data_IF_002964721752
#
_entry.id   IF_002964721752
#
_cell.length_a   1.000
_cell.length_b   1.000
_cell.length_c   1.000
_cell.angle_alpha   90.00
_cell.angle_beta   90.00
_cell.angle_gamma   90.00
#
_symmetry.space_group_name_H-M   'P 1'
#
loop_
_entity.id
_entity.type
_entity.pdbx_description
1 polymer ?
#
# COMPACT_ATOMS: atom_id res chain seq x y z
N UNK A 1 -7.95 86.35 18.41
CA UNK A 1 -9.88 86.92 18.35
C UNK A 1 -10.71 85.52 17.93
N UNK A 2 -11.60 85.34 18.15
CA UNK A 2 -12.45 84.39 17.85
C UNK A 2 -12.23 82.60 17.67
N UNK A 3 -12.73 82.15 19.06
CA UNK A 3 -13.20 80.85 19.28
C UNK A 3 -14.35 80.22 17.81
N UNK A 4 -14.14 78.86 17.64
CA UNK A 4 -15.52 77.92 18.10
C UNK A 4 -15.11 76.60 17.65
N UNK A 5 -15.62 76.23 18.72
CA UNK A 5 -15.63 74.35 18.96
C UNK A 5 -16.04 73.42 18.03
N UNK A 6 -15.75 72.76 17.77
CA UNK A 6 -16.26 71.03 17.73
C UNK A 6 -15.85 69.79 17.32
N UNK A 7 -15.96 68.74 18.21
CA UNK A 7 -15.69 67.60 18.45
C UNK A 7 -14.64 66.58 17.96
N UNK A 8 -13.80 66.08 17.71
CA UNK A 8 -13.56 64.50 17.57
C UNK A 8 -14.95 63.37 17.69
N UNK A 9 -14.97 62.26 17.25
CA UNK A 9 -15.57 61.39 16.79
C UNK A 9 -14.97 60.45 16.08
N UNK A 10 -14.22 58.97 16.21
CA UNK A 10 -13.93 57.64 15.38
C UNK A 10 -15.12 57.21 15.04
N UNK A 11 -15.14 56.83 13.96
CA UNK A 11 -16.66 56.01 13.55
C UNK A 11 -15.81 54.47 13.44
N UNK A 12 -16.48 53.92 14.23
CA UNK A 12 -16.00 52.14 14.19
C UNK A 12 -17.37 51.68 13.88
N UNK A 13 -16.95 50.78 12.92
CA UNK A 13 -18.12 50.16 11.89
C UNK A 13 -18.16 48.75 13.02
N UNK A 14 -19.54 49.25 13.58
CA UNK A 14 -20.30 48.11 14.35
C UNK A 14 -20.55 47.01 13.78
N UNK A 15 -19.87 45.78 13.66
CA UNK A 15 -20.40 44.64 13.14
C UNK A 15 -21.24 44.35 14.35
N UNK A 16 -22.91 44.37 13.71
CA UNK A 16 -24.08 43.77 14.48
C UNK A 16 -24.20 42.87 14.55
N UNK A 17 -23.70 42.46 16.32
CA UNK A 17 -23.74 40.69 16.74
C UNK A 17 -25.10 40.39 17.20
N UNK A 18 -25.58 39.89 16.07
CA UNK A 18 -27.03 39.04 16.15
C UNK A 18 -26.99 37.76 17.65
N UNK A 19 -27.72 38.55 18.76
CA UNK A 19 -27.55 37.38 20.04
C UNK A 19 -27.97 36.14 19.63
N UNK A 20 -26.98 35.07 19.65
CA UNK A 20 -27.53 33.55 19.13
C UNK A 20 -28.41 33.22 20.64
N UNK A 21 -29.23 33.32 20.65
CA UNK A 21 -29.94 32.77 21.77
C UNK A 21 -29.73 31.50 22.13
N UNK A 22 -29.39 31.61 23.35
CA UNK A 22 -28.50 30.41 24.13
C UNK A 22 -30.00 29.42 23.68
N UNK A 23 -29.66 28.40 23.36
CA UNK A 23 -30.31 26.85 23.48
C UNK A 23 -30.00 26.67 24.81
N UNK A 24 -31.25 26.69 25.92
CA UNK A 24 -31.59 26.06 27.14
C UNK A 24 -31.88 24.65 26.69
N UNK A 25 -31.51 23.93 26.77
CA UNK A 25 -31.92 22.63 26.94
C UNK A 25 -32.88 22.02 28.31
N UNK A 26 -33.76 22.83 28.64
CA UNK A 26 -35.00 22.34 29.70
C UNK A 26 -35.48 21.07 29.34
N UNK A 27 -34.74 20.00 29.73
CA UNK A 27 -35.67 18.67 30.52
C UNK A 27 -37.12 19.14 31.84
N UNK A 28 -37.79 18.71 31.06
CA UNK A 28 -39.18 19.13 31.72
C UNK A 28 -40.99 18.90 31.14
N UNK A 29 -41.41 17.92 30.91
CA UNK A 29 -42.78 17.36 31.09
C UNK A 29 -43.52 17.82 30.16
N UNK A 30 -43.92 17.15 29.33
CA UNK A 30 -45.74 17.23 28.94
C UNK A 30 -46.27 18.41 29.11
N UNK A 31 -47.08 18.61 28.19
CA UNK A 31 -48.39 18.91 27.71
C UNK A 31 -49.43 18.34 26.46
N UNK A 32 -50.54 18.30 26.63
CA UNK A 32 -51.08 17.49 25.61
C UNK A 32 -51.49 18.59 24.75
N UNK A 33 -51.76 18.88 23.38
CA UNK A 33 -53.07 19.44 22.78
C UNK A 33 -53.03 19.05 21.65
N UNK A 34 -54.20 19.15 20.93
CA UNK A 34 -55.08 18.85 20.43
C UNK A 34 -54.85 18.78 18.79
N UNK A 35 -55.63 17.74 17.69
CA UNK A 35 -56.09 17.50 16.45
C UNK A 35 -56.15 19.17 15.38
N UNK A 36 -55.12 19.56 14.48
CA UNK A 36 -55.08 19.88 13.29
C UNK A 36 -54.05 19.01 12.67
N UNK A 37 -54.53 18.70 11.35
CA UNK A 37 -53.05 17.64 10.49
C UNK A 37 -51.96 18.71 10.17
N UNK A 38 -50.94 18.97 11.06
CA UNK A 38 -49.53 19.83 10.74
C UNK A 38 -48.71 19.19 11.65
N UNK A 39 -48.03 18.01 10.75
CA UNK A 39 -46.87 17.50 11.81
C UNK A 39 -46.04 18.50 12.78
N UNK A 40 -45.89 18.16 13.75
CA UNK A 40 -45.30 19.32 14.86
C UNK A 40 -44.01 18.36 14.87
N UNK A 41 -43.61 19.52 14.11
CA UNK A 41 -41.54 18.72 14.64
C UNK A 41 -41.01 19.44 15.57
N UNK A 42 -40.02 17.92 15.90
CA UNK A 42 -39.60 17.83 17.46
C UNK A 42 -38.74 19.37 17.97
N UNK A 43 -38.77 19.79 18.85
CA UNK A 43 -37.27 20.36 18.90
C UNK A 43 -36.05 19.62 18.20
N UNK A 44 -35.96 18.67 18.12
CA UNK A 44 -34.80 18.16 17.47
C UNK A 44 -34.69 18.06 15.78
N UNK A 45 -35.81 18.35 15.80
CA UNK A 45 -36.12 18.55 14.12
C UNK A 45 -35.98 20.03 13.74
N UNK A 46 -36.17 20.77 14.91
CA UNK A 46 -35.86 22.16 14.38
C UNK A 46 -34.47 23.03 14.38
N UNK A 47 -33.86 22.37 15.33
CA UNK A 47 -32.45 22.17 15.56
C UNK A 47 -31.54 22.06 14.73
N UNK A 48 -32.21 20.66 13.88
CA UNK A 48 -31.61 20.35 12.51
C UNK A 48 -31.46 20.98 11.73
N UNK A 49 -32.98 21.25 11.51
CA UNK A 49 -32.78 22.16 10.33
C UNK A 49 -32.08 23.72 10.94
N UNK A 50 -32.49 24.65 12.00
CA UNK A 50 -31.56 25.49 11.87
C UNK A 50 -30.05 25.35 11.92
N UNK A 51 -29.19 24.28 12.05
CA UNK A 51 -28.34 23.86 12.09
C UNK A 51 -27.79 23.87 10.28
N UNK A 52 -28.61 23.21 10.04
CA UNK A 52 -28.63 22.92 8.27
C UNK A 52 -28.78 24.00 7.83
N UNK A 53 -29.35 25.48 8.05
CA UNK A 53 -29.09 26.79 7.35
C UNK A 53 -27.89 27.45 8.11
N UNK A 54 -27.35 26.99 8.74
CA UNK A 54 -25.59 27.71 8.94
C UNK A 54 -24.27 27.55 8.02
N UNK A 55 -24.00 28.86 7.57
CA UNK A 55 -22.92 28.25 6.48
C UNK A 55 -21.47 27.68 7.24
N UNK A 56 -20.79 27.19 6.64
CA UNK A 56 -19.27 26.17 7.59
C UNK A 56 -19.07 27.01 8.73
N UNK A 57 -18.40 28.12 8.69
CA UNK A 57 -18.03 28.77 9.70
C UNK A 57 -18.81 28.72 10.69
N UNK A 58 -19.89 28.74 10.65
CA UNK A 58 -21.23 29.08 11.33
C UNK A 58 -21.29 27.54 12.70
N UNK A 59 -21.23 26.65 11.43
CA UNK A 59 -21.39 25.37 12.16
C UNK A 59 -19.95 25.28 13.60
N UNK A 60 -19.17 25.27 12.43
CA UNK A 60 -17.67 25.20 13.33
C UNK A 60 -17.77 25.95 14.80
N UNK A 61 -18.36 27.28 14.39
CA UNK A 61 -18.40 28.11 15.75
C UNK A 61 -19.24 27.24 16.66
N UNK A 62 -20.62 26.82 16.48
CA UNK A 62 -21.61 26.40 17.09
C UNK A 62 -20.70 24.85 17.95
N UNK A 63 -20.00 24.29 16.95
CA UNK A 63 -19.30 23.28 17.52
C UNK A 63 -18.41 23.40 18.67
N UNK A 64 -17.58 24.34 18.55
CA UNK A 64 -16.60 25.10 19.46
C UNK A 64 -17.49 25.24 20.81
N UNK A 65 -18.59 26.11 20.85
CA UNK A 65 -19.26 26.83 21.56
C UNK A 65 -19.84 26.07 22.85
N UNK A 66 -20.06 24.44 22.15
CA UNK A 66 -20.82 23.59 23.20
C UNK A 66 -20.19 22.88 23.91
N UNK A 67 -18.94 23.16 23.74
CA UNK A 67 -17.48 22.41 24.99
C UNK A 67 -17.76 20.91 24.97
N UNK A 68 -18.09 20.09 23.96
CA UNK A 68 -18.29 18.84 23.67
C UNK A 68 -17.25 17.94 24.96
N UNK A 69 -16.07 18.45 25.25
CA UNK A 69 -15.15 17.69 26.22
C UNK A 69 -16.33 17.82 27.40
N UNK A 70 -16.72 18.67 27.74
CA UNK A 70 -17.42 18.67 29.64
C UNK A 70 -18.93 18.29 29.40
N UNK A 71 -19.24 17.64 28.12
CA UNK A 71 -20.66 16.78 27.82
C UNK A 71 -20.30 15.51 27.21
N UNK A 72 -19.49 15.48 26.91
CA UNK A 72 -18.75 13.56 26.47
C UNK A 72 -17.82 13.52 26.96
N UNK A 73 -17.70 11.86 27.32
CA UNK A 73 -16.41 11.63 27.70
C UNK A 73 -14.96 11.44 26.79
N UNK A 74 -13.94 10.97 26.75
CA UNK A 74 -13.09 11.20 26.04
C UNK A 74 -13.41 9.87 25.48
N UNK A 75 -13.76 9.09 25.09
CA UNK A 75 -14.12 8.09 24.40
C UNK A 75 -15.38 8.49 23.53
N UNK A 76 -16.53 9.11 24.10
CA UNK A 76 -17.58 9.13 23.10
C UNK A 76 -16.88 10.51 22.11
N UNK A 77 -15.88 11.78 22.55
CA UNK A 77 -15.28 12.31 21.49
C UNK A 77 -14.78 11.70 20.37
N UNK A 78 -14.09 10.78 20.40
CA UNK A 78 -13.35 9.73 19.60
C UNK A 78 -14.32 8.84 18.69
N UNK A 79 -15.07 8.29 19.27
CA UNK A 79 -16.57 8.30 18.61
C UNK A 79 -17.00 8.82 17.28
N UNK A 80 -17.41 9.88 17.74
CA UNK A 80 -17.53 11.55 17.39
C UNK A 80 -16.88 11.79 16.30
N UNK A 81 -15.41 11.72 16.27
CA UNK A 81 -14.19 12.02 15.46
C UNK A 81 -14.01 10.80 14.27
N UNK A 82 -14.59 9.81 14.18
CA UNK A 82 -14.57 8.60 13.70
C UNK A 82 -16.13 8.58 12.87
N UNK A 83 -16.67 8.84 13.35
CA UNK A 83 -18.10 8.92 12.85
C UNK A 83 -18.16 10.43 11.39
N UNK A 84 -16.81 11.20 11.87
CA UNK A 84 -16.73 12.59 11.00
C UNK A 84 -15.80 12.13 10.11
N UNK A 85 -14.92 11.81 10.45
CA UNK A 85 -14.11 11.29 9.35
C UNK A 85 -12.89 9.99 10.17
N UNK A 86 -13.02 8.61 9.46
CA UNK A 86 -12.88 7.33 9.43
C UNK A 86 -11.13 7.54 9.34
N UNK A 87 -10.65 8.23 8.64
CA UNK A 87 -10.03 8.14 8.18
C UNK A 87 -8.60 9.43 9.08
N UNK A 88 -9.55 10.13 9.75
CA UNK A 88 -8.80 11.57 10.57
C UNK A 88 -7.55 11.04 11.30
N UNK A 89 -6.84 9.38 11.80
CA UNK A 89 -6.02 9.30 12.55
C UNK A 89 -4.65 8.45 11.45
N UNK A 90 -4.56 9.05 10.04
CA UNK A 90 -3.68 9.04 8.55
C UNK A 90 -3.02 10.53 8.55
N UNK A 91 -3.75 11.20 8.32
CA UNK A 91 -3.20 12.84 8.16
C UNK A 91 -2.02 12.90 8.57
N UNK A 92 -1.86 12.77 10.01
CA UNK A 92 -0.28 12.84 10.13
C UNK A 92 1.07 11.80 9.46
N UNK A 93 0.69 10.70 9.39
CA UNK A 93 1.18 9.52 8.71
C UNK A 93 1.57 10.00 7.02
N UNK A 94 0.39 10.31 6.31
CA UNK A 94 0.84 10.91 4.86
C UNK A 94 1.47 11.97 4.80
N UNK A 95 1.39 13.17 5.59
CA UNK A 95 1.93 14.73 5.89
C UNK A 95 4.02 13.83 6.00
N UNK A 96 3.82 13.18 7.16
CA UNK A 96 5.08 13.04 7.35
C UNK A 96 5.77 11.77 6.20
N UNK A 97 5.21 11.20 5.89
CA UNK A 97 5.91 10.22 4.47
C UNK A 97 6.00 11.03 3.42
N UNK A 98 5.27 11.91 2.98
CA UNK A 98 5.55 13.14 1.82
C UNK A 98 6.31 14.05 1.85
N UNK A 99 6.18 14.71 2.99
CA UNK A 99 6.70 16.13 3.59
C UNK A 99 7.77 15.97 4.55
N UNK A 100 8.39 15.09 5.47
CA UNK A 100 9.51 14.78 5.95
C UNK A 100 10.77 14.46 5.42
N UNK A 101 12.11 15.10 6.13
CA UNK A 101 13.26 14.71 5.70
C UNK A 101 13.74 13.57 6.04
N UNK A 102 12.77 12.61 7.56
CA UNK A 102 13.42 11.95 8.32
C UNK A 102 12.94 10.43 6.69
N UNK A 103 11.71 10.50 6.35
CA UNK A 103 11.65 9.93 5.76
C UNK A 103 11.99 9.68 4.10
N UNK A 104 11.98 10.79 3.69
CA UNK A 104 13.03 11.37 2.38
C UNK A 104 14.78 10.01 2.81
N UNK A 105 15.21 10.75 3.80
CA UNK A 105 16.27 10.09 4.50
C UNK A 105 16.56 8.50 3.91
N UNK A 106 15.31 8.25 4.70
CA UNK A 106 15.01 6.87 5.13
C UNK A 106 14.90 6.05 3.90
N UNK A 107 13.84 6.23 2.85
CA UNK A 107 14.16 6.49 1.60
C UNK A 107 15.61 6.06 0.64
N UNK A 108 16.24 6.95 0.85
CA UNK A 108 17.59 6.93 0.33
C UNK A 108 18.16 5.87 0.51
N UNK A 109 18.64 5.73 2.31
CA UNK A 109 19.38 5.11 2.82
C UNK A 109 18.84 3.31 2.29
N UNK A 110 17.51 3.25 2.36
CA UNK A 110 17.33 1.85 2.02
C UNK A 110 17.92 1.65 0.57
N UNK A 111 17.51 2.21 -0.33
CA UNK A 111 17.95 1.88 -1.82
C UNK A 111 20.25 2.01 -1.91
N UNK A 112 20.34 2.80 -1.17
CA UNK A 112 22.14 2.82 -1.27
C UNK A 112 22.56 1.58 -0.67
N UNK A 113 21.51 0.88 0.13
CA UNK A 113 21.98 -0.37 1.49
C UNK A 113 21.47 -1.81 0.28
N UNK A 114 20.57 -1.14 -0.66
CA UNK A 114 20.09 -1.93 -1.59
C UNK A 114 21.27 -2.25 -2.44
N UNK A 115 21.88 -1.41 -3.32
CA UNK A 115 22.87 -1.32 -3.79
C UNK A 115 24.17 -2.02 -3.46
N UNK A 116 24.08 -2.20 -2.03
CA UNK A 116 25.46 -2.58 -1.86
C UNK A 116 24.94 -4.07 -1.37
N UNK A 117 23.66 -4.28 -0.79
CA UNK A 117 23.59 -5.69 -0.65
C UNK A 117 23.65 -6.70 -1.59
N UNK A 118 23.33 -5.95 -2.99
CA UNK A 118 23.10 -6.74 -4.49
C UNK A 118 24.67 -6.95 -5.10
N UNK A 119 25.80 -5.69 -4.51
CA UNK A 119 26.65 -6.28 -5.28
C UNK A 119 27.51 -7.37 -4.39
N UNK A 120 27.33 -7.47 -3.42
CA UNK A 120 27.56 -8.47 -1.78
C UNK A 120 27.30 -10.15 -2.42
N UNK A 121 25.90 -9.59 -2.94
CA UNK A 121 24.82 -11.18 -3.24
C UNK A 121 25.89 -11.43 -4.93
N UNK A 122 25.85 -10.76 -5.71
CA UNK A 122 26.38 -11.10 -6.79
C UNK A 122 28.13 -11.96 -6.67
N UNK A 123 28.75 -11.55 -5.65
CA UNK A 123 30.00 -12.25 -5.64
C UNK A 123 29.34 -13.69 -4.74
N UNK A 124 28.64 -13.30 -3.89
CA UNK A 124 28.65 -14.82 -2.98
C UNK A 124 27.28 -15.80 -3.71
N UNK A 125 26.62 -15.53 -4.34
CA UNK A 125 26.51 -16.16 -5.32
C UNK A 125 26.42 -16.66 -6.76
N UNK A 126 28.08 -16.25 -7.06
CA UNK A 126 28.23 -16.44 -8.71
C UNK A 126 28.64 -17.80 -9.01
N UNK A 127 27.81 -18.51 -8.37
CA UNK A 127 27.71 -20.09 -8.70
C UNK A 127 26.86 -20.68 -9.08
N UNK A 128 25.66 -20.23 -8.56
CA UNK A 128 24.21 -19.99 -9.27
C UNK A 128 23.62 -19.16 -9.94
N UNK A 129 24.15 -18.01 -10.05
CA UNK A 129 23.53 -17.13 -11.08
C UNK A 129 24.51 -16.61 -12.12
N UNK A 130 23.98 -16.08 -13.31
CA UNK A 130 24.48 -15.45 -14.58
C UNK A 130 24.56 -14.18 -14.43
N UNK A 131 25.51 -13.03 -14.37
CA UNK A 131 25.87 -11.55 -14.15
C UNK A 131 26.28 -11.12 -15.20
N UNK A 132 26.52 -11.81 -16.03
CA UNK A 132 27.72 -11.36 -17.98
C UNK A 132 26.70 -10.44 -18.16
N UNK A 133 25.10 -10.41 -17.99
CA UNK A 133 24.32 -9.74 -19.34
C UNK A 133 24.15 -8.54 -18.92
N UNK A 134 24.51 -7.40 -19.58
CA UNK A 134 23.75 -5.98 -19.23
C UNK A 134 22.55 -5.64 -20.00
N UNK A 135 21.45 -5.54 -19.01
CA UNK A 135 20.04 -5.48 -20.07
C UNK A 135 19.18 -3.94 -20.35
N UNK A 136 20.63 -2.90 -19.62
CA UNK A 136 19.95 -1.41 -20.00
C UNK A 136 21.12 -1.55 -21.50
N UNK A 137 21.52 -2.02 -21.71
CA UNK A 137 22.34 -1.88 -22.90
C UNK A 137 21.45 -2.55 -24.23
N UNK A 138 21.68 -3.90 -23.64
CA UNK A 138 20.68 -5.12 -24.69
C UNK A 138 19.83 -4.79 -24.92
N UNK A 139 18.69 -4.50 -24.04
CA UNK A 139 17.47 -4.18 -24.20
C UNK A 139 16.52 -5.91 -24.40
N UNK A 140 17.49 -6.59 -23.68
CA UNK A 140 16.77 -7.85 -23.97
C UNK A 140 17.00 -9.19 -23.24
N UNK A 141 16.79 -10.19 -22.38
CA UNK A 141 17.24 -11.31 -22.17
C UNK A 141 17.88 -12.67 -22.62
N UNK A 142 18.75 -13.05 -22.53
CA UNK A 142 19.45 -14.19 -23.42
C UNK A 142 19.15 -15.38 -22.52
N UNK A 143 18.89 -16.54 -23.18
CA UNK A 143 19.09 -17.57 -22.01
C UNK A 143 20.38 -17.66 -21.53
N UNK A 144 20.47 -18.50 -20.45
CA UNK A 144 21.72 -18.91 -19.74
C UNK A 144 22.37 -19.97 -19.97
N UNK A 145 23.74 -20.33 -19.23
CA UNK A 145 23.95 -21.46 -19.00
C UNK A 145 23.12 -22.76 -18.64
N UNK A 146 23.41 -24.02 -18.97
CA UNK A 146 22.84 -24.93 -18.31
C UNK A 146 23.50 -24.92 -16.73
N UNK A 147 22.50 -25.08 -15.31
CA UNK A 147 22.63 -25.02 -14.11
C UNK A 147 22.45 -23.44 -13.65
N UNK A 148 22.59 -22.41 -14.48
CA UNK A 148 22.81 -21.28 -14.26
C UNK A 148 21.45 -20.40 -14.22
N UNK A 149 21.17 -18.98 -13.44
CA UNK A 149 19.56 -18.50 -13.75
C UNK A 149 20.08 -17.01 -13.73
N UNK A 150 19.58 -16.16 -14.05
CA UNK A 150 19.14 -14.63 -14.06
C UNK A 150 19.11 -14.74 -12.93
N UNK A 151 19.62 -13.97 -12.10
CA UNK A 151 18.96 -12.97 -10.83
C UNK A 151 17.76 -12.08 -11.16
N UNK A 152 17.04 -12.61 -10.38
CA UNK A 152 15.66 -12.08 -10.57
C UNK A 152 15.66 -11.02 -8.83
N UNK A 153 15.47 -9.61 -9.20
CA UNK A 153 15.25 -8.76 -8.27
C UNK A 153 13.64 -7.99 -8.19
N UNK A 154 12.99 -9.06 -7.23
CA UNK A 154 11.43 -8.78 -6.80
C UNK A 154 11.42 -6.81 -6.65
N UNK A 155 10.65 -6.21 -6.85
CA UNK A 155 10.26 -5.34 -6.67
C UNK A 155 8.72 -5.02 -6.20
N UNK A 156 7.94 -4.39 -5.05
CA UNK A 156 6.83 -4.07 -5.46
C UNK A 156 7.02 -2.36 -5.91
N UNK A 157 5.72 -2.07 -6.39
CA UNK A 157 5.77 -0.43 -7.17
C UNK A 157 4.85 0.48 -6.45
N UNK A 158 3.91 -0.06 -5.91
CA UNK A 158 3.23 1.14 -5.07
C UNK A 158 4.42 1.45 -3.40
N UNK A 159 4.46 2.94 -3.12
CA UNK A 159 5.44 3.53 -2.13
C UNK A 159 6.84 2.51 -2.30
N UNK A 160 7.31 1.69 -3.52
CA UNK A 160 8.21 1.39 -2.70
C UNK A 160 9.02 1.87 -4.71
N UNK A 161 8.45 1.76 -5.88
CA UNK A 161 9.16 2.36 -6.85
C UNK A 161 8.45 3.68 -7.70
N UNK A 162 7.26 3.73 -7.09
CA UNK A 162 6.11 5.10 -7.46
C UNK A 162 5.92 5.41 -6.11
N UNK A 163 5.60 6.56 -5.68
CA UNK A 163 5.09 7.30 -4.93
C UNK A 163 3.64 7.34 -5.27
N UNK A 164 2.56 7.08 -4.35
CA UNK A 164 1.14 7.20 -4.76
C UNK A 164 0.83 8.58 -3.97
N UNK A 165 1.54 9.30 -3.24
CA UNK A 165 1.31 10.16 -2.88
C UNK A 165 0.01 11.32 -2.53
N UNK A 166 0.07 11.39 -4.07
CA UNK A 166 -1.07 12.25 -4.32
C UNK A 166 -2.43 11.51 -4.28
N UNK A 167 -2.59 10.11 -4.47
CA UNK A 167 -3.93 9.03 -4.37
C UNK A 167 -4.38 8.81 -2.95
N UNK A 168 -3.51 9.07 -2.31
CA UNK A 168 -3.58 8.86 -0.47
C UNK A 168 -4.04 10.11 0.14
N UNK A 169 -3.06 11.32 -0.18
CA UNK A 169 -4.04 12.55 -0.53
C UNK A 169 -5.02 12.64 -0.87
N UNK A 170 -5.52 12.48 -1.71
CA UNK A 170 -6.98 12.68 -2.06
C UNK A 170 -8.09 12.11 -1.12
N UNK A 171 -7.34 10.52 -1.20
CA UNK A 171 -8.11 9.72 -0.76
C UNK A 171 -8.97 10.50 0.98
N UNK A 172 -7.64 11.34 1.69
CA UNK A 172 -8.23 11.85 3.04
C UNK A 172 -8.94 13.16 2.67
N UNK A 173 -8.69 13.86 1.83
CA UNK A 173 -9.86 14.74 0.80
C UNK A 173 -11.20 14.73 0.90
N UNK A 174 -11.51 13.41 0.13
CA UNK A 174 -12.29 12.92 -0.09
C UNK A 174 -13.68 11.70 -0.11
N UNK A 175 -13.32 12.01 1.09
CA UNK A 175 -13.66 10.68 2.12
C UNK A 175 -13.65 8.67 1.83
N UNK A 176 -12.36 8.49 1.50
CA UNK A 176 -11.41 7.55 1.56
C UNK A 176 -10.89 7.10 0.45
N UNK A 177 -10.65 6.45 0.45
CA UNK A 177 -9.57 5.32 -0.58
C UNK A 177 -10.76 4.30 -1.49
N UNK A 178 -10.07 4.62 -2.85
CA UNK A 178 -10.91 3.13 -3.57
C UNK A 178 -10.33 2.65 -4.60
N UNK A 179 -10.37 1.61 -4.59
CA UNK A 179 -9.50 0.99 -6.28
C UNK A 179 -9.88 1.47 -7.35
N UNK A 180 -10.85 1.55 -7.79
CA UNK A 180 -11.01 2.72 -9.10
C UNK A 180 -10.63 3.74 -9.22
N UNK A 181 -10.55 4.91 -8.14
CA UNK A 181 -9.52 6.32 -8.24
C UNK A 181 -8.24 5.88 -8.00
N UNK A 182 -8.25 4.95 -7.16
CA UNK A 182 -6.57 4.55 -7.75
C UNK A 182 -6.13 4.06 -9.36
N UNK A 183 -6.98 3.48 -9.89
CA UNK A 183 -6.40 3.39 -10.94
C UNK A 183 -6.81 4.48 -12.02
N UNK A 184 -7.95 4.97 -12.19
CA UNK A 184 -7.84 6.47 -12.40
C UNK A 184 -6.63 7.35 -12.26
N UNK A 185 -5.58 7.27 -11.53
CA UNK A 185 -4.83 7.80 -11.44
C UNK A 185 -3.23 7.50 -11.52
N UNK A 186 -3.25 5.75 -11.43
CA UNK A 186 -2.34 5.11 -12.00
C UNK A 186 -1.91 4.94 -13.51
N UNK A 187 -3.47 5.21 -14.31
CA UNK A 187 -3.84 5.78 -15.91
C UNK A 187 -3.68 6.62 -16.16
N UNK A 188 -3.08 7.63 -15.81
CA UNK A 188 -2.59 9.10 -15.89
C UNK A 188 -0.75 8.78 -16.11
N UNK A 189 -0.39 8.03 -15.70
CA UNK A 189 1.38 7.26 -16.10
C UNK A 189 1.96 8.94 -15.52
N UNK A 190 1.93 9.58 -14.54
CA UNK A 190 2.49 10.87 -13.92
C UNK A 190 2.84 10.64 -12.48
N UNK A 191 2.96 9.30 -11.71
CA UNK A 191 3.83 8.87 -10.40
C UNK A 191 5.45 9.49 -10.27
N UNK A 192 5.58 10.12 -8.85
CA UNK A 192 7.06 10.11 -9.00
C UNK A 192 7.74 8.73 -8.24
N UNK A 193 8.85 8.84 -9.10
CA UNK A 193 9.54 7.89 -8.56
C UNK A 193 10.16 8.03 -6.68
N UNK A 194 9.63 6.95 -6.04
CA UNK A 194 10.39 6.94 -4.67
C UNK A 194 12.42 7.07 -5.14
N UNK A 195 12.81 8.24 -3.64
CA UNK A 195 14.45 8.82 -3.97
C UNK A 195 15.02 7.59 -4.12
N UNK A 196 16.01 7.13 -4.49
CA UNK A 196 16.70 5.84 -5.12
C UNK A 196 16.26 4.96 -5.42
N UNK A 197 14.90 4.71 -6.18
CA UNK A 197 14.41 3.43 -6.71
C UNK A 197 15.46 3.49 -8.31
N UNK A 198 14.95 4.64 -9.14
CA UNK A 198 15.39 4.61 -10.25
C UNK A 198 16.90 3.92 -10.41
N UNK A 199 17.79 4.86 -9.55
CA UNK A 199 19.47 4.50 -9.61
C UNK A 199 19.25 3.03 -9.25
N UNK A 200 18.91 2.55 -8.55
CA UNK A 200 18.84 1.08 -8.05
C UNK A 200 18.92 0.24 -9.04
N UNK A 201 17.29 0.50 -9.22
CA UNK A 201 17.02 -0.45 -10.89
C UNK A 201 18.29 -0.59 -11.84
N UNK A 202 18.52 0.73 -12.42
CA UNK A 202 19.22 0.58 -13.34
C UNK A 202 20.95 0.31 -13.34
N UNK A 203 21.51 0.48 -11.79
CA UNK A 203 22.72 -0.21 -11.36
C UNK A 203 22.51 -1.89 -11.39
N UNK A 204 21.27 -2.86 -10.58
CA UNK A 204 21.05 -3.82 -10.81
C UNK A 204 20.75 -4.32 -11.99
N UNK A 205 20.29 -3.52 -13.44
CA UNK A 205 20.02 -3.82 -14.26
C UNK A 205 21.37 -4.32 -15.40
N UNK A 206 22.50 -2.86 -15.38
CA UNK A 206 23.75 -2.96 -15.87
C UNK A 206 24.66 -4.00 -15.36
N UNK A 207 24.20 -4.60 -14.19
CA UNK A 207 25.35 -5.48 -13.56
C UNK A 207 24.67 -6.96 -13.73
N UNK A 208 23.79 -7.91 -14.42
CA UNK A 208 23.03 -8.96 -14.61
C UNK A 208 22.26 -9.15 -13.88
N UNK A 209 21.44 -8.31 -12.94
CA UNK A 209 20.22 -8.07 -12.64
C UNK A 209 19.04 -8.02 -12.97
N UNK A 210 18.07 -8.55 -13.31
CA UNK A 210 17.00 -8.33 -13.71
C UNK A 210 15.59 -8.28 -12.58
N UNK A 211 15.14 -6.48 -12.81
CA UNK A 211 14.33 -6.63 -12.07
C UNK A 211 12.61 -6.95 -12.57
N UNK A 212 11.91 -7.76 -11.71
CA UNK A 212 10.65 -7.74 -11.64
C UNK A 212 9.48 -6.60 -10.84
N UNK A 213 8.41 -6.13 -11.30
CA UNK A 213 7.61 -5.03 -10.88
C UNK A 213 6.95 -6.53 -9.91
N UNK A 214 6.44 -6.81 -8.88
CA UNK A 214 5.29 -7.88 -8.32
C UNK A 214 4.95 -6.76 -7.18
N UNK A 215 3.25 -6.61 -7.68
CA UNK A 215 2.75 -5.52 -7.18
C UNK A 215 1.34 -6.39 -7.04
N UNK A 216 0.13 -5.58 -6.27
CA UNK A 216 -0.72 -5.92 -6.27
C UNK A 216 -2.18 -5.21 -6.96
N UNK A 217 -1.19 -4.01 -7.95
CA UNK A 217 -1.89 -3.46 -8.91
C UNK A 217 -2.71 -4.52 -10.13
N UNK A 218 -3.74 -3.85 -10.80
CA UNK A 218 -4.24 -4.82 -12.27
C UNK A 218 -3.16 -5.12 -12.85
N UNK A 219 -3.23 -6.54 -13.70
CA UNK A 219 -2.50 -6.71 -14.45
C UNK A 219 -3.25 -6.68 -15.79
N UNK A 220 -3.88 -5.53 -15.96
CA UNK A 220 -4.50 -4.89 -17.32
C UNK A 220 -3.88 -4.21 -18.80
N UNK A 221 -4.16 -4.57 -19.56
CA UNK A 221 -3.22 -3.78 -20.41
C UNK A 221 -3.14 -2.05 -20.48
N UNK A 222 -4.20 -1.68 -20.09
CA UNK A 222 -4.38 -0.40 -19.80
C UNK A 222 -3.38 0.16 -18.90
N UNK A 223 -3.27 -0.40 -17.29
CA UNK A 223 -2.59 -0.20 -16.26
C UNK A 223 -1.27 -0.40 -16.52
N UNK A 224 -0.29 -1.69 -17.03
CA UNK A 224 0.40 -2.03 -17.68
C UNK A 224 1.06 -1.53 -18.26
N UNK A 225 0.87 -0.77 -19.40
CA UNK A 225 1.13 0.76 -20.57
C UNK A 225 1.91 2.03 -19.75
N UNK A 226 0.08 2.36 -19.03
CA UNK A 226 0.74 3.74 -18.07
C UNK A 226 1.86 3.25 -17.17
N UNK A 227 1.53 2.07 -16.05
CA UNK A 227 3.02 2.01 -15.22
C UNK A 227 4.57 1.85 -16.48
N UNK A 228 4.45 1.27 -17.02
CA UNK A 228 5.38 1.13 -18.49
C UNK A 228 5.79 2.30 -18.88
N UNK A 229 4.90 3.32 -19.29
CA UNK A 229 5.12 4.65 -19.89
C UNK A 229 5.85 5.36 -18.95
N UNK A 230 5.20 5.58 -17.63
CA UNK A 230 5.59 6.17 -16.43
C UNK A 230 6.97 5.63 -16.14
N UNK A 231 7.64 4.52 -15.51
CA UNK A 231 8.90 4.21 -15.43
C UNK A 231 10.22 4.60 -16.46
N UNK A 232 9.31 4.41 -17.53
CA UNK A 232 10.20 4.88 -18.59
C UNK A 232 10.66 6.84 -18.93
N UNK A 233 9.37 7.35 -18.21
CA UNK A 233 9.94 8.55 -17.95
C UNK A 233 10.29 9.00 -17.09
N UNK A 234 10.49 8.24 -16.01
CA UNK A 234 11.01 8.30 -14.77
C UNK A 234 12.96 8.34 -14.87
N UNK A 235 13.11 7.63 -16.00
CA UNK A 235 14.85 6.95 -17.00
C UNK A 235 15.34 5.80 -16.63
N UNK A 236 13.97 4.71 -16.14
CA UNK A 236 14.41 3.91 -16.07
C UNK A 236 14.64 3.04 -17.50
N UNK A 237 16.13 2.16 -17.70
CA UNK A 237 16.76 2.42 -19.10
C UNK A 237 16.11 0.98 -19.68
N UNK A 238 15.66 -0.11 -19.19
CA UNK A 238 15.43 -1.14 -19.47
C UNK A 238 14.15 -1.68 -18.76
N UNK A 239 12.49 -1.55 -19.47
CA UNK A 239 11.49 -1.98 -19.08
C UNK A 239 10.59 -2.81 -20.68
N UNK A 240 10.46 -4.04 -20.16
CA UNK A 240 10.19 -4.97 -21.00
C UNK A 240 8.61 -5.32 -20.16
N UNK A 241 7.84 -6.20 -21.17
CA UNK A 241 6.32 -6.12 -20.68
C UNK A 241 6.45 -7.33 -19.25
N UNK A 242 6.87 -8.35 -19.35
CA UNK A 242 7.26 -9.82 -19.12
C UNK A 242 8.04 -9.16 -17.53
N UNK A 243 8.30 -7.70 -17.09
CA UNK A 243 9.22 -7.66 -16.19
C UNK A 243 7.66 -7.50 -14.90
N UNK A 244 6.32 -7.27 -15.82
CA UNK A 244 5.01 -6.79 -14.66
C UNK A 244 4.78 -7.88 -14.09
N UNK A 245 5.31 -8.37 -12.98
CA UNK A 245 4.39 -9.68 -11.98
C UNK A 245 3.11 -9.04 -11.56
N UNK A 246 2.10 -8.35 -11.81
CA UNK A 246 1.35 -7.59 -11.12
C UNK A 246 0.09 -9.04 -11.02
N UNK A 247 -1.24 -8.53 -9.91
CA UNK A 247 -2.20 -9.30 -10.59
C UNK A 247 -2.62 -9.81 -11.88
N UNK A 248 -2.25 -10.94 -12.30
CA UNK A 248 -1.81 -11.59 -13.71
C UNK A 248 -0.87 -12.49 -13.65
N UNK A 249 0.27 -12.36 -12.95
CA UNK A 249 1.21 -13.06 -13.56
C UNK A 249 1.07 -14.53 -12.09
N UNK A 250 0.49 -15.32 -12.94
CA UNK A 250 -0.24 -17.15 -12.52
C UNK A 250 1.24 -17.96 -12.76
N UNK A 251 1.89 -18.13 -12.32
CA UNK A 251 2.92 -18.94 -12.73
C UNK A 251 2.44 -20.45 -12.98
N UNK A 252 1.55 -20.76 -12.40
CA UNK A 252 1.25 -22.56 -12.35
C UNK A 252 -0.25 -22.30 -13.48
N UNK A 253 -0.13 -23.39 -14.60
CA UNK A 253 -1.47 -23.99 -15.39
C UNK A 253 -2.83 -23.50 -14.34
N UNK A 254 -3.66 -23.22 -14.58
CA UNK A 254 -5.10 -23.16 -13.81
C UNK A 254 -5.38 -24.54 -14.65
N UNK A 255 -6.61 -25.22 -13.62
CA UNK A 255 -7.31 -26.32 -13.89
C UNK A 255 -8.32 -26.02 -15.58
N UNK A 256 -8.69 -24.95 -15.77
CA UNK A 256 -9.49 -24.58 -16.56
C UNK A 256 -8.84 -23.17 -17.24
N UNK A 257 -7.70 -23.43 -17.97
CA UNK A 257 -6.90 -22.09 -18.48
C UNK A 257 -7.91 -21.45 -19.82
N UNK A 258 -8.97 -22.36 -20.25
CA UNK A 258 -9.62 -21.65 -21.25
C UNK A 258 -10.28 -20.42 -20.63
N UNK A 259 -11.08 -20.63 -19.48
CA UNK A 259 -12.55 -19.93 -18.96
C UNK A 259 -11.53 -18.86 -18.17
N UNK A 260 -10.26 -18.78 -18.01
CA UNK A 260 -9.68 -17.72 -17.57
C UNK A 260 -8.63 -16.74 -18.48
N UNK A 261 -8.70 -16.85 -20.04
CA UNK A 261 -7.97 -16.21 -20.62
C UNK A 261 -9.00 -14.94 -21.25
N UNK A 262 -8.26 -13.91 -21.98
CA UNK A 262 -8.60 -12.21 -21.80
C UNK A 262 -9.95 -12.09 -22.72
N UNK A 263 -9.66 -13.34 -24.12
CA UNK A 263 -10.77 -13.22 -24.74
C UNK A 263 -12.23 -14.12 -24.28
N UNK A 264 -12.07 -15.23 -23.45
CA UNK A 264 -13.43 -15.28 -22.69
C UNK A 264 -13.97 -14.61 -21.34
N UNK A 265 -12.94 -13.09 -21.11
CA UNK A 265 -13.31 -12.55 -19.73
C UNK A 265 -13.09 -10.71 -19.82
N UNK A 266 -12.82 -10.20 -21.24
CA UNK A 266 -12.97 -9.58 -21.63
C UNK A 266 -14.32 -8.51 -21.18
N UNK A 267 -15.49 -9.15 -21.71
CA UNK A 267 -16.72 -8.54 -21.73
C UNK A 267 -17.55 -9.14 -20.59
N UNK A 268 -16.89 -9.83 -19.10
CA UNK A 268 -17.47 -10.47 -18.45
C UNK A 268 -18.21 -9.82 -17.11
N UNK A 269 -19.14 -9.57 -16.96
CA UNK A 269 -19.32 -8.73 -15.63
C UNK A 269 -18.47 -9.19 -14.46
N UNK A 270 -18.41 -7.95 -13.28
CA UNK A 270 -17.59 -8.23 -12.24
C UNK A 270 -18.25 -9.56 -11.22
N UNK A 271 -19.64 -9.48 -11.36
CA UNK A 271 -20.72 -10.90 -10.64
C UNK A 271 -20.07 -12.45 -11.35
N UNK A 272 -19.85 -12.62 -12.78
CA UNK A 272 -19.73 -13.64 -12.96
C UNK A 272 -18.27 -13.74 -13.13
N UNK A 273 -17.36 -12.76 -13.26
CA UNK A 273 -15.84 -12.67 -12.76
C UNK A 273 -15.58 -13.36 -11.07
N UNK A 274 -16.46 -12.62 -10.22
CA UNK A 274 -16.37 -13.22 -8.85
C UNK A 274 -16.56 -14.85 -9.13
N UNK A 275 -17.35 -15.33 -9.63
CA UNK A 275 -18.45 -16.71 -9.53
C UNK A 275 -16.84 -17.90 -9.63
N UNK A 276 -16.37 -17.34 -11.06
CA UNK A 276 -15.19 -18.07 -11.36
C UNK A 276 -13.56 -18.06 -11.07
N UNK A 277 -13.52 -16.73 -10.34
CA UNK A 277 -12.56 -16.59 -9.28
C UNK A 277 -12.59 -17.62 -7.92
N UNK A 278 -14.17 -18.07 -7.64
CA UNK A 278 -13.90 -18.75 -6.60
C UNK A 278 -14.00 -20.16 -7.12
N UNK A 279 -14.05 -20.55 -8.29
CA UNK A 279 -14.30 -22.12 -8.61
C UNK A 279 -12.34 -22.27 -9.50
N UNK A 280 -11.59 -21.12 -8.96
CA UNK A 280 -10.18 -20.83 -9.62
C UNK A 280 -9.56 -22.12 -9.08
N UNK A 281 -8.39 -22.98 -9.41
CA UNK A 281 -7.61 -23.64 -8.81
C UNK A 281 -6.62 -23.95 -9.76
N UNK A 282 -5.38 -24.09 -9.22
CA UNK A 282 -4.16 -24.54 -10.08
C UNK A 282 -4.03 -25.48 -9.69
N UNK A 283 -2.87 -26.02 -10.69
CA UNK A 283 -1.78 -27.34 -10.89
C UNK A 283 -0.80 -27.15 -10.28
N UNK A 284 -0.18 -28.03 -10.65
CA UNK A 284 1.75 -27.86 -10.42
C UNK A 284 2.28 -27.78 -11.52
N UNK A 285 1.73 -27.44 -12.90
CA UNK A 285 2.58 -27.60 -14.13
C UNK A 285 2.33 -25.74 -14.08
N UNK A 286 3.62 -25.58 -14.97
CA UNK A 286 4.15 -24.31 -15.29
C UNK A 286 3.40 -23.48 -16.32
N UNK A 287 3.50 -22.52 -16.42
CA UNK A 287 2.80 -21.89 -17.74
C UNK A 287 4.11 -21.57 -18.52
N UNK A 288 4.03 -21.39 -19.96
CA UNK A 288 5.73 -20.88 -20.47
C UNK A 288 5.22 -19.29 -20.43
N UNK A 289 4.69 -18.89 -20.34
CA UNK A 289 4.27 -17.13 -20.14
C UNK A 289 3.12 -17.08 -18.80
N UNK A 290 3.86 -17.05 -17.49
CA UNK A 290 3.18 -16.55 -16.63
C UNK A 290 1.85 -15.15 -16.65
N UNK A 291 2.56 -14.18 -17.27
CA UNK A 291 1.66 -12.87 -17.09
C UNK A 291 0.30 -13.02 -18.13
N UNK A 292 -0.83 -13.21 -17.82
CA UNK A 292 -1.77 -13.50 -18.40
C UNK A 292 -2.28 -11.52 -18.17
N UNK A 293 -2.32 -10.96 -19.34
CA UNK A 293 -2.95 -9.54 -18.85
C UNK A 293 -3.96 -9.46 -19.86
N UNK A 294 -4.99 -9.08 -18.87
CA UNK A 294 -6.35 -8.57 -19.43
C UNK A 294 -6.84 -7.16 -20.23
N UNK A 295 -7.26 -7.36 -20.73
CA UNK A 295 -8.65 -6.01 -21.18
C UNK A 295 -9.24 -5.72 -20.08
N UNK A 296 -9.91 -6.35 -19.64
CA UNK A 296 -10.82 -6.51 -18.34
C UNK A 296 -10.10 -5.99 -17.00
N UNK A 297 -9.82 -4.70 -16.63
CA UNK A 297 -9.46 -4.83 -15.05
C UNK A 297 -9.82 -5.25 -14.21
N UNK A 298 -11.34 -5.45 -14.52
CA UNK A 298 -11.82 -6.51 -13.26
C UNK A 298 -11.50 -7.81 -13.14
N UNK A 299 -11.18 -8.10 -14.67
CA UNK A 299 -10.65 -10.13 -14.35
C UNK A 299 -9.45 -10.30 -13.85
N UNK A 300 -8.54 -9.02 -13.83
CA UNK A 300 -7.26 -8.97 -13.67
C UNK A 300 -7.38 -8.69 -12.19
N UNK A 301 -8.15 -7.84 -11.15
CA UNK A 301 -8.34 -7.94 -10.00
C UNK A 301 -8.86 -9.35 -9.36
N UNK A 302 -10.42 -9.71 -9.96
CA UNK A 302 -11.13 -11.06 -9.72
C UNK A 302 -9.97 -12.19 -9.57
N UNK A 303 -9.45 -12.75 -10.69
CA UNK A 303 -8.59 -13.89 -10.88
C UNK A 303 -7.68 -13.52 -10.74
N UNK A 304 -6.84 -12.60 -10.81
CA UNK A 304 -5.45 -12.19 -10.46
C UNK A 304 -5.40 -12.47 -8.84
N UNK A 305 -6.35 -11.61 -7.83
CA UNK A 305 -6.20 -11.74 -6.61
C UNK A 305 -6.09 -13.41 -5.87
N UNK A 306 -5.92 -14.60 -6.78
CA UNK A 306 -6.06 -15.82 -6.16
C UNK A 306 -4.56 -16.35 -6.44
N UNK A 307 -3.95 -15.45 -6.80
CA UNK A 307 -2.13 -15.73 -6.86
C UNK A 307 -1.92 -14.80 -6.18
N UNK A 308 -1.23 -15.06 -5.03
CA UNK A 308 -0.26 -14.15 -4.04
C UNK A 308 1.34 -14.05 -4.48
N UNK A 309 1.66 -12.17 -3.72
CA UNK A 309 3.34 -12.16 -4.50
C UNK A 309 3.91 -13.14 -4.20
N UNK A 310 3.78 -14.41 -2.92
CA UNK A 310 4.31 -15.36 -2.52
C UNK A 310 4.40 -16.37 -4.10
N UNK A 311 3.66 -16.54 -3.93
CA UNK A 311 3.15 -18.04 -5.59
C UNK A 311 4.03 -17.00 -6.34
N UNK A 312 3.69 -16.10 -6.70
CA UNK A 312 4.55 -15.79 -7.89
C UNK A 312 5.76 -15.88 -7.67
N UNK A 313 6.94 -15.43 -6.42
CA UNK A 313 8.16 -15.59 -6.34
C UNK A 313 8.46 -17.46 -6.25
N UNK A 314 7.52 -17.69 -5.76
CA UNK A 314 7.90 -19.40 -5.37
C UNK A 314 7.91 -19.85 -6.66
N UNK A 315 6.74 -19.88 -7.88
CA UNK A 315 6.65 -19.89 -8.83
C UNK A 315 7.84 -19.68 -10.33
N UNK A 316 8.56 -18.53 -10.03
CA UNK A 316 9.56 -18.20 -10.72
C UNK A 316 10.86 -19.22 -10.28
N UNK A 317 11.10 -18.89 -8.77
CA UNK A 317 12.15 -20.04 -8.45
C UNK A 317 11.93 -21.10 -8.71
N UNK A 318 11.20 -22.06 -8.69
CA UNK A 318 10.31 -23.40 -9.16
C UNK A 318 11.07 -23.89 -10.80
N UNK A 319 10.54 -22.81 -11.47
CA UNK A 319 10.50 -23.02 -12.77
C UNK A 319 12.10 -23.61 -13.66
N UNK A 320 12.99 -24.83 -13.10
CA UNK A 320 13.94 -24.91 -13.40
C UNK A 320 13.89 -25.11 -15.24
N UNK A 321 13.11 -25.56 -15.77
CA UNK A 321 12.35 -25.56 -17.51
C UNK A 321 13.14 -23.70 -18.07
N UNK A 322 13.05 -23.14 -17.51
CA UNK A 322 13.02 -21.53 -17.49
C UNK A 322 11.41 -21.18 -18.33
N UNK A 323 11.34 -20.15 -18.56
CA UNK A 323 10.36 -18.82 -18.87
C UNK A 323 10.35 -18.42 -20.20
N UNK A 324 9.45 -18.83 -21.38
CA UNK A 324 9.50 -17.93 -22.37
C UNK A 324 9.49 -16.30 -22.70
N UNK A 325 10.13 -15.45 -22.35
CA UNK A 325 10.62 -14.11 -21.99
C UNK A 325 10.40 -13.62 -23.69
N UNK A 326 10.49 -14.07 -24.50
CA UNK A 326 10.48 -13.51 -25.93
C UNK A 326 9.09 -13.60 -26.49
N UNK A 327 8.40 -14.18 -26.24
CA UNK A 327 7.23 -14.41 -26.38
C UNK A 327 6.35 -12.78 -26.12
N UNK A 328 6.68 -12.11 -24.78
CA UNK A 328 6.59 -10.91 -24.69
C UNK A 328 7.00 -9.35 -25.11
N UNK A 329 8.39 -10.09 -25.80
CA UNK A 329 8.86 -8.97 -26.58
C UNK A 329 9.27 -8.83 -27.95
N UNK A 330 8.37 -9.74 -28.41
CA UNK A 330 8.49 -9.77 -30.00
C UNK A 330 9.91 -10.99 -30.42
N UNK A 331 10.16 -11.52 -29.23
CA UNK A 331 11.53 -12.77 -29.33
C UNK A 331 12.69 -11.92 -29.41
N UNK A 332 12.72 -10.77 -29.21
CA UNK A 332 14.05 -10.12 -28.51
C UNK A 332 14.92 -10.87 -27.24
N UNK A 333 13.59 -11.25 -26.53
CA UNK A 333 14.86 -12.31 -25.13
C UNK A 333 14.27 -14.15 -25.70
N UNK A 334 15.21 -14.67 -24.77
CA UNK A 334 15.09 -16.17 -24.76
C UNK A 334 14.08 -17.08 -24.53
N UNK A 335 13.37 -18.13 -25.01
CA UNK A 335 12.09 -18.90 -24.66
C UNK A 335 12.44 -19.31 -23.73
N UNK A 336 13.55 -19.84 -22.70
CA UNK A 336 13.83 -20.77 -21.42
C UNK A 336 14.55 -19.99 -20.80
N UNK A 337 14.78 -18.74 -20.31
CA UNK A 337 15.51 -18.19 -19.72
C UNK A 337 15.03 -18.71 -18.15
N UNK A 338 15.77 -19.09 -17.40
CA UNK A 338 15.47 -19.95 -15.91
C UNK A 338 15.87 -18.51 -15.18
N UNK A 339 15.13 -18.47 -14.32
CA UNK A 339 14.83 -17.56 -13.17
C UNK A 339 15.28 -17.81 -11.78
N UNK A 340 15.54 -16.97 -11.00
CA UNK A 340 15.41 -17.05 -9.38
C UNK A 340 15.81 -15.95 -8.75
N UNK A 341 15.03 -15.65 -7.66
CA UNK A 341 15.08 -14.77 -6.89
C UNK A 341 16.26 -14.46 -5.90
N UNK A 342 17.09 -13.18 -6.05
CA UNK A 342 18.62 -12.92 -5.82
C UNK A 342 17.59 -11.73 -4.10
N UNK A 343 16.71 -11.22 -4.65
CA UNK A 343 16.51 -9.92 -4.13
C UNK A 343 14.84 -9.43 -3.87
N UNK A 344 14.46 -8.79 -2.66
CA UNK A 344 13.21 -8.96 -2.98
C UNK A 344 13.20 -7.24 -2.00
N UNK A 345 12.39 -6.38 -2.62
CA UNK A 345 12.22 -4.61 -2.47
C UNK A 345 10.68 -4.78 -1.85
N UNK A 346 10.27 -4.02 -1.20
CA UNK A 346 9.11 -3.43 -0.42
C UNK A 346 8.86 -2.43 0.58
N UNK A 347 7.87 -1.94 0.54
CA UNK A 347 6.99 -1.21 1.86
C UNK A 347 6.25 -1.79 2.43
N UNK A 348 6.17 -3.22 2.40
CA UNK A 348 5.04 -3.73 3.49
C UNK A 348 5.76 -4.80 3.87
N UNK A 349 5.67 -5.79 4.86
CA UNK A 349 5.59 -6.71 5.24
C UNK A 349 5.17 -7.71 4.29
N UNK A 350 3.89 -7.65 4.04
CA UNK A 350 3.12 -8.46 3.02
C UNK A 350 4.02 -9.02 1.63
N UNK A 351 4.58 -7.96 1.25
CA UNK A 351 5.32 -7.84 -0.34
C UNK A 351 6.14 -8.80 -0.20
N UNK A 352 6.50 -9.23 1.18
CA UNK A 352 7.85 -9.85 0.75
C UNK A 352 6.93 -11.85 1.14
N UNK A 353 6.05 -11.84 2.12
CA UNK A 353 5.57 -13.13 2.89
C UNK A 353 4.40 -13.22 2.50
N UNK A 354 3.45 -12.70 1.94
CA UNK A 354 1.73 -12.38 2.03
C UNK A 354 0.96 -13.90 2.55
N UNK A 355 1.63 -14.70 2.03
CA UNK A 355 1.17 -15.94 2.74
C UNK A 355 1.46 -16.63 3.85
N UNK A 356 2.39 -15.82 4.25
CA UNK A 356 2.75 -15.92 5.99
C UNK A 356 1.73 -15.22 7.05
N UNK A 357 1.62 -13.59 6.41
CA UNK A 357 1.17 -12.77 7.09
C UNK A 357 0.43 -11.57 7.11
N UNK A 358 -0.62 -12.18 5.76
CA UNK A 358 -1.27 -11.30 5.58
C UNK A 358 -2.97 -12.12 6.34
N UNK A 359 -3.62 -11.15 6.68
CA UNK A 359 -4.86 -11.43 7.95
C UNK A 359 -3.92 -11.66 9.08
N UNK A 360 -2.89 -11.70 9.81
CA UNK A 360 -1.96 -11.90 10.52
C UNK A 360 -1.86 -10.04 11.73
N UNK A 361 -1.98 -10.76 13.20
CA UNK A 361 -1.42 -9.55 13.78
C UNK A 361 -0.19 -9.00 13.99
N UNK A 362 -0.02 -7.61 14.40
CA UNK A 362 1.27 -6.98 14.06
C UNK A 362 1.89 -7.89 14.90
N UNK A 363 1.94 -8.58 16.45
CA UNK A 363 2.33 -9.03 17.02
C UNK A 363 2.60 -10.61 16.48
N UNK A 364 1.71 -11.04 15.22
CA UNK A 364 2.48 -12.30 14.53
C UNK A 364 3.17 -12.23 13.78
N UNK A 365 3.26 -10.88 13.32
CA UNK A 365 4.30 -10.66 12.32
C UNK A 365 5.42 -10.40 12.83
N UNK A 366 5.81 -9.64 13.88
CA UNK A 366 7.19 -9.50 14.70
C UNK A 366 7.02 -10.64 14.93
N UNK A 367 6.55 -11.93 15.85
CA UNK A 367 6.62 -13.11 15.87
C UNK A 367 7.58 -13.90 14.68
N UNK A 368 7.12 -13.62 13.53
CA UNK A 368 7.49 -13.80 12.59
C UNK A 368 8.99 -13.64 12.08
N UNK A 369 9.02 -12.32 12.80
CA UNK A 369 10.64 -11.96 11.96
C UNK A 369 11.60 -12.43 13.03
N UNK A 370 11.28 -12.16 14.42
CA UNK A 370 12.67 -12.37 15.57
C UNK A 370 12.43 -13.86 15.81
N UNK A 371 11.56 -14.94 16.19
CA UNK A 371 11.40 -16.23 16.31
C UNK A 371 12.13 -17.32 15.03
N UNK A 372 11.82 -16.82 13.74
CA UNK A 372 12.59 -17.44 12.59
C UNK A 372 14.07 -17.32 12.24
N UNK A 373 14.25 -18.49 12.94
CA UNK A 373 16.10 -18.51 12.72
C UNK A 373 17.16 -17.70 11.41
N UNK A 374 18.28 -16.73 11.92
CA UNK A 374 18.55 -16.38 10.95
C UNK A 374 17.27 -15.51 9.78
N UNK A 375 16.31 -14.97 9.95
CA UNK A 375 15.72 -13.98 9.17
C UNK A 375 16.04 -12.63 9.48
N UNK A 376 16.30 -12.46 10.33
CA UNK A 376 16.98 -10.92 10.54
C UNK A 376 18.17 -10.51 9.70
N UNK A 377 18.88 -11.65 9.52
CA UNK A 377 20.36 -11.82 8.25
C UNK A 377 19.93 -11.09 6.82
N UNK A 378 18.59 -11.72 6.50
CA UNK A 378 18.22 -11.22 5.04
C UNK A 378 17.93 -9.93 5.06
N UNK A 379 17.42 -9.20 6.25
CA UNK A 379 17.40 -7.66 6.01
C UNK A 379 18.71 -6.32 6.35
N UNK A 380 19.80 -7.86 6.12
CA UNK A 380 21.25 -6.83 6.21
C UNK A 380 21.90 -6.45 4.69
N UNK A 381 23.00 -6.32 4.31
CA UNK A 381 23.44 -5.74 3.43
C UNK A 381 24.21 -7.04 3.27
N UNK A 382 24.81 -7.84 4.00
CA UNK A 382 25.21 -8.78 3.67
C UNK A 382 24.41 -10.33 3.19
N UNK A 383 22.94 -9.83 3.08
CA UNK A 383 21.89 -10.57 3.27
C UNK A 383 21.77 -12.15 4.05
N UNK A 384 20.98 -13.40 3.81
CA UNK A 384 21.50 -14.74 4.36
C UNK A 384 20.88 -15.55 3.74
N UNK A 385 21.23 -16.51 4.35
CA UNK A 385 20.10 -17.98 3.37
C UNK A 385 18.83 -17.81 2.87
N UNK A 386 18.41 -17.91 1.60
CA UNK A 386 17.45 -17.59 1.08
C UNK A 386 16.48 -18.33 1.84
N UNK A 387 15.18 -18.04 1.98
CA UNK A 387 13.91 -18.40 2.28
C UNK A 387 12.63 -18.67 1.22
N UNK A 388 12.05 -19.72 1.05
CA UNK A 388 10.66 -19.75 0.84
C UNK A 388 9.74 -20.30 1.39
N UNK A 389 8.53 -19.76 1.67
CA UNK A 389 7.23 -20.08 2.39
C UNK A 389 7.10 -20.80 2.07
N UNK A 390 6.45 -22.40 2.45
CA UNK A 390 6.11 -23.59 2.01
C UNK A 390 4.77 -23.81 2.07
N UNK A 391 3.70 -23.80 1.71
CA UNK A 391 2.32 -23.72 1.75
C UNK A 391 1.51 -25.10 2.44
N UNK A 392 2.42 -26.67 2.53
CA UNK A 392 1.59 -27.62 2.86
C UNK A 392 2.45 -27.35 3.87
N UNK A 393 3.91 -27.48 4.50
CA UNK A 393 4.14 -27.46 5.89
C UNK A 393 3.59 -26.15 6.75
N UNK A 394 3.63 -25.00 5.98
CA UNK A 394 3.04 -23.79 6.57
C UNK A 394 4.50 -23.13 7.05
N UNK A 395 5.13 -23.59 6.58
CA UNK A 395 6.96 -22.79 7.15
C UNK A 395 7.65 -22.05 6.34
N UNK A 396 8.52 -21.50 7.15
CA UNK A 396 10.09 -20.86 5.87
C UNK A 396 11.08 -22.09 5.70
N UNK A 397 11.35 -22.32 4.11
CA UNK A 397 12.33 -23.80 3.41
C UNK A 397 13.34 -22.76 3.21
N UNK A 398 14.81 -22.84 3.77
CA UNK A 398 16.31 -22.64 3.43
C UNK A 398 16.17 -22.76 1.62
N UNK A 399 16.83 -21.69 0.97
CA UNK A 399 16.86 -22.24 -0.24
C UNK A 399 19.02 -22.39 -0.21
N UNK A 400 19.03 -23.02 -1.33
CA UNK A 400 20.71 -22.75 -1.69
C UNK A 400 21.36 -21.99 -1.78
N UNK A 401 20.96 -20.68 -1.79
CA UNK A 401 22.06 -19.39 -1.92
C UNK A 401 21.12 -18.31 -1.46
N UNK A 402 22.24 -17.15 -1.64
CA UNK A 402 21.92 -16.58 -0.51
C UNK A 402 20.85 -15.17 -0.99
N UNK A 403 20.04 -14.64 -0.11
CA UNK A 403 18.83 -13.47 -0.48
C UNK A 403 19.55 -12.18 0.53
N UNK A 404 18.56 -11.33 0.03
CA UNK A 404 18.22 -9.97 0.56
C UNK A 404 17.40 -9.29 0.59
N UNK A 405 16.58 -8.93 1.36
CA UNK A 405 15.34 -8.16 1.52
C UNK A 405 15.55 -6.90 1.93
N UNK A 406 14.97 -5.77 1.76
CA UNK A 406 14.85 -4.22 2.04
C UNK A 406 13.42 -3.95 1.69
N UNK A 407 13.53 -3.58 2.96
CA UNK A 407 11.96 -2.59 3.66
C UNK A 407 12.50 -1.13 3.12
N UNK A 408 11.76 -0.72 2.35
CA UNK A 408 11.45 0.41 2.17
C UNK A 408 10.48 1.49 3.11
N UNK A 409 10.82 2.45 3.74
CA UNK A 409 10.14 3.35 4.47
C UNK A 409 8.50 3.74 3.47
N UNK A 410 7.59 3.13 3.68
CA UNK A 410 6.14 3.67 2.64
C UNK A 410 5.01 2.88 3.69
N UNK A 411 4.18 3.48 2.66
CA UNK A 411 2.26 2.79 3.05
C UNK A 411 1.76 3.79 4.70
N UNK A 412 1.03 4.62 4.64
CA UNK A 412 0.62 5.28 5.86
C UNK A 412 -0.62 4.93 5.86
N UNK A 413 -1.31 4.69 4.45
CA UNK A 413 -2.65 4.36 5.06
C UNK A 413 -3.34 3.11 4.54
N UNK A 414 -2.98 1.84 3.91
CA UNK A 414 -3.25 0.55 3.56
C UNK A 414 -1.92 -0.41 4.10
N UNK A 415 -0.74 -0.09 4.36
CA UNK A 415 0.00 -1.39 4.70
C UNK A 415 -0.97 -2.43 5.28
N UNK A 416 -0.33 -3.47 5.62
CA UNK A 416 -0.81 -4.78 6.33
C UNK A 416 -0.99 -3.85 7.78
N UNK A 417 0.37 -3.34 8.15
CA UNK A 417 0.46 -3.29 9.62
C UNK A 417 -0.97 -2.24 10.27
N UNK A 418 -1.40 -2.01 9.12
CA UNK A 418 -2.79 -0.87 9.59
C UNK A 418 -4.13 -1.47 9.44
N UNK A 419 -4.46 -3.03 8.50
CA UNK A 419 -5.66 -3.73 8.57
C UNK A 419 -6.22 -3.98 10.06
N UNK A 420 -5.15 -4.42 10.97
CA UNK A 420 -6.01 -4.46 12.49
C UNK A 420 -6.32 -3.24 13.25
N UNK A 421 -6.14 -1.13 12.63
CA UNK A 421 -6.63 -0.34 12.61
C UNK A 421 -7.79 -0.24 11.76
N UNK A 422 -7.87 -0.89 11.12
CA UNK A 422 -9.04 -1.18 9.92
C UNK A 422 -8.81 0.02 9.10
N UNK A 423 -7.57 0.35 8.61
CA UNK A 423 -7.30 1.30 7.63
C UNK A 423 -7.00 2.68 8.03
N UNK A 424 -6.85 2.99 9.43
CA UNK A 424 -6.89 4.44 9.67
C UNK A 424 -8.37 4.99 10.46
N UNK A 425 -8.92 4.43 10.76
CA UNK A 425 -9.71 4.67 11.91
C UNK A 425 -9.47 5.03 13.73
N UNK A 426 -9.70 6.48 13.57
CA UNK A 426 -9.39 6.90 14.82
C UNK A 426 -9.90 6.43 16.26
N UNK A 427 -10.61 5.69 16.40
CA UNK A 427 -11.35 4.78 17.23
C UNK A 427 -10.54 3.66 17.62
N UNK A 428 -9.90 3.19 16.76
CA UNK A 428 -9.27 1.74 17.37
C UNK A 428 -7.55 2.22 17.29
N UNK A 429 -6.95 3.57 16.63
CA UNK A 429 -5.53 3.94 17.43
C UNK A 429 -5.75 4.48 18.92
N UNK A 430 -6.82 4.95 19.05
CA UNK A 430 -7.21 5.39 20.46
C UNK A 430 -7.59 4.30 21.13
N UNK A 431 -7.98 3.12 20.77
CA UNK A 431 -7.61 2.24 21.90
C UNK A 431 -6.21 1.56 21.86
N UNK A 432 -5.82 1.23 20.69
CA UNK A 432 -4.11 1.16 20.49
C UNK A 432 -3.40 1.86 21.43
N UNK A 433 -3.23 3.40 21.51
CA UNK A 433 -2.88 4.24 22.80
C UNK A 433 -3.62 3.62 24.00
N UNK A 434 -4.37 3.69 24.37
CA UNK A 434 -4.67 3.40 25.42
C UNK A 434 -4.41 2.35 25.75
N UNK A 435 -3.61 1.01 25.36
CA UNK A 435 -3.20 -0.38 25.44
C UNK A 435 -1.45 0.49 25.75
N UNK A 436 -1.20 1.02 25.32
CA UNK A 436 0.16 1.29 25.21
C UNK A 436 0.40 2.22 27.01
N UNK A 437 -0.20 3.27 26.81
CA UNK A 437 -0.24 3.47 28.26
C UNK A 437 -0.55 2.85 29.10
N UNK A 438 -1.36 2.17 29.15
CA UNK A 438 -1.91 0.97 30.06
C UNK A 438 -0.75 -0.10 30.62
N UNK A 439 0.26 -0.17 29.48
CA UNK A 439 1.32 -1.52 29.50
C UNK A 439 1.97 -0.96 30.96
N UNK A 440 2.28 -1.95 31.84
CA UNK A 440 2.75 -2.33 32.92
C UNK A 440 4.61 -1.81 32.19
N UNK A 441 4.79 -2.43 31.64
CA UNK A 441 6.15 -2.17 31.04
C UNK A 441 6.87 -1.08 30.86
N UNK A 442 5.62 0.08 30.69
CA UNK A 442 6.43 1.03 30.58
C UNK A 442 6.09 1.87 31.92
N UNK A 443 5.88 1.32 33.09
CA UNK A 443 5.70 1.95 33.92
C UNK A 443 7.14 1.01 35.11
N UNK A 444 7.55 -0.02 34.86
CA UNK A 444 8.64 -1.02 35.44
C UNK A 444 10.21 -0.39 34.37
N UNK A 445 10.03 0.52 32.96
CA UNK A 445 11.16 0.46 32.43
C UNK A 445 11.58 -0.72 31.80
N UNK A 446 12.83 -0.73 30.89
CA UNK A 446 13.50 -1.61 30.47
C UNK A 446 14.26 -2.66 31.51
N UNK A 447 15.19 -3.79 31.58
CA UNK A 447 15.93 -4.55 32.44
C UNK A 447 16.82 -5.03 31.55
N UNK A 448 18.25 -5.47 32.21
CA UNK A 448 19.49 -6.05 30.94
C UNK A 448 18.90 -7.24 30.08
N UNK A 449 17.54 -7.88 30.70
CA UNK A 449 17.47 -9.18 29.91
C UNK A 449 16.56 -8.92 28.77
N UNK A 450 15.68 -7.77 28.89
CA UNK A 450 14.38 -6.97 28.28
C UNK A 450 14.81 -5.66 28.31
N UNK A 451 16.03 -5.31 27.27
CA UNK A 451 16.16 -3.82 27.17
C UNK A 451 15.39 -3.12 26.11
N UNK A 452 13.99 -3.69 25.43
CA UNK A 452 13.18 -2.86 24.72
C UNK A 452 11.85 -3.92 24.68
N UNK A 453 10.90 -2.68 24.73
CA UNK A 453 9.67 -3.00 25.19
C UNK A 453 8.75 -4.32 24.25
N UNK A 454 9.58 -5.42 23.59
CA UNK A 454 9.52 -5.61 22.71
C UNK A 454 10.53 -4.95 21.40
#
# INVERSE_FOLDING_TARGET
MRKNKWLLTLGGISAAVLPITAIAASCGTTQKASTTGTTVKTDAELTKEAFGKLNDTQKVQVLKELKLNTVLTQDQIHELINDFNKDAGTFGSIVWYVKSVEALIAKEAAYKNAIVAFDKLKESNKETFDFSQNFNDAQKVDNVASGKSIPAIFMDIDETVLQNDLTESKAMLEGGYTGDKKEEEDLKGRRFAVPGAVEFINHVQANGGLVFYNSDMNQSTAVRNAVKSNLKKLGIKYVADFQFWMRGAMPYLATDEAAISDEATKNKPDAELKTLASSLSFTQNFRQTPWITWTNSKAAYRLGSKVYKTDRMNGLDANTSGWNLGQADNNASGNAVVLKTMMRIGDNFNDFFDRASKSKSNAERVALYRNTEKFADLFTVNGGDGLKYDENTKKLVKLGYKQAYVMVPGNAEYGGWNEPYKYGQIGEFYKAIKEIVNDPRYQTGPTEQQPTLE
#
